data_IF_582664374893
#
_entry.id   IF_582664374893
#
_cell.length_a   1.000
_cell.length_b   1.000
_cell.length_c   1.000
_cell.angle_alpha   90.00
_cell.angle_beta   90.00
_cell.angle_gamma   90.00
#
_symmetry.space_group_name_H-M   'P 1'
#
loop_
_entity.id
_entity.type
_entity.pdbx_description
1 polymer ?
#
# COMPACT_ATOMS: atom_id res chain seq x y z
N UNK A 1 -2.82 75.62 -48.26
CA UNK A 1 -3.62 75.10 -46.69
C UNK A 1 -4.19 73.80 -46.09
N UNK A 2 -3.39 73.82 -44.94
CA UNK A 2 -2.98 72.42 -44.19
C UNK A 2 -3.87 71.47 -44.04
N UNK A 3 -3.33 70.06 -44.12
CA UNK A 3 -4.36 69.02 -44.21
C UNK A 3 -3.49 68.56 -42.57
N UNK A 4 -3.97 68.23 -41.59
CA UNK A 4 -3.31 67.90 -40.60
C UNK A 4 -3.43 65.76 -40.53
N UNK A 5 -2.86 65.25 -40.55
CA UNK A 5 -3.23 63.87 -40.34
C UNK A 5 -2.67 63.57 -38.93
N UNK A 6 -4.14 63.26 -38.19
CA UNK A 6 -3.74 62.48 -37.19
C UNK A 6 -3.23 60.92 -37.20
N UNK A 7 -2.27 60.19 -36.66
CA UNK A 7 -1.75 59.32 -36.77
C UNK A 7 -2.50 58.42 -35.04
N UNK A 8 -3.42 57.24 -35.34
CA UNK A 8 -3.81 56.16 -34.74
C UNK A 8 -2.51 55.75 -34.11
N UNK A 9 -2.03 55.68 -32.98
CA UNK A 9 -0.96 55.14 -32.24
C UNK A 9 -1.98 53.42 -31.83
N UNK A 10 -2.29 52.25 -32.85
CA UNK A 10 -2.65 51.09 -32.62
C UNK A 10 -1.48 50.58 -31.42
N UNK A 11 -2.19 50.09 -30.58
CA UNK A 11 -1.21 49.39 -29.17
C UNK A 11 -1.61 47.93 -29.41
N UNK A 12 -0.69 47.33 -30.12
CA UNK A 12 -0.27 45.79 -30.13
C UNK A 12 -0.61 45.17 -28.87
N UNK A 13 -1.84 44.76 -28.32
CA UNK A 13 -1.90 43.81 -27.31
C UNK A 13 -1.05 43.01 -27.57
N UNK A 14 0.39 42.89 -26.73
CA UNK A 14 1.35 41.44 -26.69
C UNK A 14 0.43 40.40 -26.43
N UNK A 15 0.76 39.15 -27.54
CA UNK A 15 -0.16 37.71 -26.65
C UNK A 15 0.21 37.50 -25.14
N UNK A 16 -1.05 37.66 -24.57
CA UNK A 16 -0.26 36.57 -23.10
C UNK A 16 0.14 35.44 -23.69
N UNK A 17 1.72 35.23 -22.98
CA UNK A 17 1.91 33.80 -23.41
C UNK A 17 1.48 32.65 -22.51
N UNK A 18 0.46 31.85 -22.99
CA UNK A 18 0.64 30.90 -22.62
C UNK A 18 2.08 30.12 -22.36
N UNK A 19 2.47 30.52 -20.73
CA UNK A 19 3.38 29.66 -20.40
C UNK A 19 3.50 28.33 -21.17
N UNK A 20 4.06 27.99 -22.02
CA UNK A 20 4.13 26.88 -22.75
C UNK A 20 4.88 26.02 -21.61
N UNK A 21 3.49 24.38 -21.23
CA UNK A 21 3.57 23.51 -20.28
C UNK A 21 5.05 23.15 -20.80
N UNK A 22 5.90 23.14 -19.60
CA UNK A 22 7.43 22.96 -19.96
C UNK A 22 7.87 21.46 -19.71
N UNK A 23 6.39 20.67 -20.09
CA UNK A 23 6.35 18.96 -19.32
C UNK A 23 6.48 18.12 -20.24
N UNK A 24 6.60 17.00 -20.39
CA UNK A 24 5.69 16.14 -21.62
C UNK A 24 4.84 15.41 -21.00
N UNK A 25 4.14 14.16 -21.88
CA UNK A 25 3.29 13.64 -21.73
C UNK A 25 3.45 12.10 -20.45
N UNK A 26 2.26 12.11 -19.92
CA UNK A 26 2.56 10.89 -18.80
C UNK A 26 1.27 10.22 -19.07
N UNK A 27 1.67 8.90 -19.27
CA UNK A 27 0.45 7.81 -19.28
C UNK A 27 0.31 7.44 -18.01
N UNK A 28 -0.91 7.27 -17.05
CA UNK A 28 -1.40 6.33 -15.99
C UNK A 28 -2.36 5.63 -16.22
N UNK A 29 -2.12 4.23 -15.81
CA UNK A 29 -3.13 3.24 -16.41
C UNK A 29 -3.21 2.67 -14.96
N UNK A 30 -4.35 2.49 -14.48
CA UNK A 30 -4.74 1.74 -12.96
C UNK A 30 -5.47 0.85 -13.20
N UNK A 31 -5.96 0.03 -12.39
CA UNK A 31 -6.45 -1.88 -12.75
C UNK A 31 -8.18 -1.32 -12.99
N UNK A 32 -8.90 -0.68 -12.13
CA UNK A 32 -10.08 -0.58 -11.82
C UNK A 32 -10.40 0.46 -11.34
N UNK A 33 -11.63 0.98 -11.59
CA UNK A 33 -12.42 2.18 -10.95
C UNK A 33 -13.23 1.86 -9.26
N UNK A 34 -13.43 0.73 -9.57
CA UNK A 34 -14.63 -0.30 -8.88
C UNK A 34 -13.51 0.10 -7.05
N UNK A 35 -12.45 -0.01 -7.07
CA UNK A 35 -11.64 -0.11 -5.61
C UNK A 35 -11.42 1.66 -5.21
N UNK A 36 -11.73 2.02 -4.75
CA UNK A 36 -11.44 3.38 -4.15
C UNK A 36 -10.61 4.18 -4.21
N UNK A 37 -9.24 2.68 -3.77
CA UNK A 37 -7.96 3.48 -3.88
C UNK A 37 -7.14 3.92 -5.12
N UNK A 38 -7.67 3.27 -6.14
CA UNK A 38 -6.80 3.87 -7.19
C UNK A 38 -7.77 4.91 -7.86
N UNK A 39 -8.81 5.32 -7.85
CA UNK A 39 -9.46 6.13 -8.14
C UNK A 39 -8.92 7.64 -7.18
N UNK A 40 -8.48 7.30 -5.97
CA UNK A 40 -7.44 8.41 -5.12
C UNK A 40 -6.08 8.30 -5.77
N UNK A 41 -5.71 7.27 -6.15
CA UNK A 41 -4.10 6.98 -6.42
C UNK A 41 -4.07 7.99 -7.81
N UNK A 42 -5.10 7.74 -8.49
CA UNK A 42 -4.93 7.89 -10.43
C UNK A 42 -5.07 9.38 -9.88
N UNK A 43 -6.40 9.89 -9.34
CA UNK A 43 -6.87 11.47 -9.31
C UNK A 43 -5.36 12.51 -8.71
N UNK A 44 -5.17 11.51 -7.41
CA UNK A 44 -4.19 12.54 -6.91
C UNK A 44 -2.87 12.75 -7.69
N UNK A 45 -2.16 11.96 -8.49
CA UNK A 45 -1.43 11.77 -9.44
C UNK A 45 -1.50 12.29 -10.91
N UNK A 46 -2.32 12.45 -11.14
CA UNK A 46 -2.78 13.09 -12.10
C UNK A 46 -2.87 14.95 -11.33
N UNK A 47 -3.43 15.26 -10.70
CA UNK A 47 -3.27 16.36 -10.38
C UNK A 47 -2.23 16.95 -9.82
N UNK A 48 -1.02 16.77 -9.23
CA UNK A 48 0.43 16.68 -9.01
C UNK A 48 0.99 16.83 -10.13
N UNK A 49 1.10 16.02 -11.33
CA UNK A 49 1.75 15.91 -12.93
C UNK A 49 1.49 16.89 -13.36
N UNK A 50 -0.27 17.54 -13.70
CA UNK A 50 -0.90 18.63 -14.12
C UNK A 50 -0.26 19.57 -13.44
N UNK A 51 -0.38 20.07 -11.93
CA UNK A 51 0.38 20.88 -11.08
C UNK A 51 1.82 21.66 -11.42
N UNK A 52 2.16 20.12 -11.96
CA UNK A 52 3.84 20.50 -12.53
C UNK A 52 4.20 21.03 -13.74
N UNK A 53 2.92 20.82 -14.45
CA UNK A 53 3.22 21.62 -16.07
C UNK A 53 3.07 20.13 -17.23
N UNK A 54 2.70 19.17 -16.27
CA UNK A 54 2.51 17.58 -17.61
C UNK A 54 1.45 17.42 -17.88
N UNK A 55 1.02 17.15 -19.34
CA UNK A 55 -0.43 16.28 -19.54
C UNK A 55 -0.10 15.07 -19.39
N UNK A 56 -1.40 14.57 -18.46
CA UNK A 56 -1.53 13.36 -18.02
C UNK A 56 -2.78 12.60 -18.87
N UNK A 57 -2.41 11.39 -19.49
CA UNK A 57 -3.84 10.89 -19.99
C UNK A 57 -3.53 9.29 -18.91
N UNK A 58 -4.87 9.40 -17.71
CA UNK A 58 -5.17 8.45 -17.14
C UNK A 58 -6.07 7.95 -17.53
N UNK A 59 -6.24 6.19 -17.32
CA UNK A 59 -7.30 5.18 -17.51
C UNK A 59 -7.35 4.14 -16.70
N UNK A 60 -8.14 4.01 -16.69
CA UNK A 60 -8.79 3.03 -15.60
C UNK A 60 -9.25 1.62 -16.48
N UNK A 61 -8.57 0.48 -16.11
CA UNK A 61 -9.04 -0.67 -17.30
C UNK A 61 -9.97 -2.03 -17.14
N UNK A 62 -10.95 -1.29 -15.77
CA UNK A 62 -12.09 -2.27 -15.52
C UNK A 62 -12.02 -3.64 -14.93
N UNK A 63 -10.41 -3.85 -14.70
CA UNK A 63 -9.81 -5.26 -14.09
C UNK A 63 -9.84 -5.85 -15.44
N UNK A 64 -10.13 -5.49 -16.63
CA UNK A 64 -9.97 -6.50 -17.72
C UNK A 64 -8.46 -6.25 -18.48
N UNK A 65 -7.59 -7.42 -18.57
CA UNK A 65 -6.47 -7.02 -18.99
C UNK A 65 -6.20 -6.68 -20.78
N UNK A 66 -7.04 -7.07 -21.14
CA UNK A 66 -7.20 -6.49 -23.01
C UNK A 66 -7.28 -5.32 -22.93
N UNK A 67 -8.38 -4.62 -21.81
CA UNK A 67 -8.75 -3.40 -21.91
C UNK A 67 -7.36 -2.35 -21.36
N UNK A 68 -6.35 -3.14 -20.63
CA UNK A 68 -5.52 -2.15 -19.97
C UNK A 68 -4.14 -2.31 -21.01
N UNK A 69 -3.86 -3.27 -21.74
CA UNK A 69 -2.84 -3.28 -22.91
C UNK A 69 -3.55 -2.09 -23.97
N UNK A 70 -4.81 -2.31 -24.09
CA UNK A 70 -4.95 -1.61 -25.30
C UNK A 70 -5.04 0.06 -25.23
N UNK A 71 -5.31 0.33 -23.50
CA UNK A 71 -5.32 2.03 -23.44
C UNK A 71 -3.57 2.14 -23.04
N UNK A 72 -3.10 0.80 -22.67
CA UNK A 72 -1.46 1.66 -22.50
C UNK A 72 -0.82 1.74 -24.21
N UNK A 73 -1.40 1.14 -25.20
CA UNK A 73 -0.71 1.53 -26.61
C UNK A 73 -1.13 2.30 -26.71
N UNK A 74 -2.73 3.01 -26.74
CA UNK A 74 -3.28 4.47 -27.20
C UNK A 74 -2.29 5.13 -26.30
N UNK A 75 -1.55 5.36 -24.95
CA UNK A 75 -0.93 6.02 -24.24
C UNK A 75 0.55 6.46 -25.20
N UNK A 76 0.84 4.87 -25.28
CA UNK A 76 2.23 5.28 -26.29
C UNK A 76 1.87 6.32 -27.89
N UNK A 77 0.82 5.49 -28.55
CA UNK A 77 0.54 6.24 -29.77
C UNK A 77 0.28 7.85 -29.41
N UNK A 78 -0.43 8.34 -28.48
CA UNK A 78 -0.23 9.50 -27.98
C UNK A 78 0.59 10.40 -27.71
N UNK A 79 1.80 9.46 -27.23
CA UNK A 79 2.80 10.60 -27.14
C UNK A 79 3.28 10.34 -25.61
N UNK A 80 2.77 9.43 -24.99
CA UNK A 80 3.41 9.77 -23.69
C UNK A 80 4.66 9.44 -23.20
N UNK A 81 5.63 9.89 -22.74
CA UNK A 81 6.93 9.68 -22.72
C UNK A 81 7.47 8.97 -21.39
N UNK A 82 6.52 8.84 -20.40
CA UNK A 82 6.70 8.04 -19.15
C UNK A 82 5.57 7.53 -19.38
N UNK A 83 5.52 5.84 -18.61
CA UNK A 83 4.12 5.04 -18.40
C UNK A 83 4.33 4.76 -16.77
N UNK A 84 3.44 4.92 -16.04
CA UNK A 84 2.86 5.01 -14.72
C UNK A 84 1.85 3.64 -14.56
N UNK A 85 2.28 2.61 -14.49
CA UNK A 85 0.94 1.42 -14.47
C UNK A 85 1.10 0.30 -13.44
N UNK A 86 -0.22 0.49 -12.61
CA UNK A 86 -0.36 -0.20 -11.34
C UNK A 86 -1.36 -1.48 -12.40
N UNK A 87 -0.46 -2.81 -12.77
CA UNK A 87 -1.17 -4.01 -13.56
C UNK A 87 -1.79 -4.61 -12.95
N UNK A 88 -3.08 -5.13 -13.40
CA UNK A 88 -4.04 -6.20 -13.40
C UNK A 88 -3.37 -7.03 -13.00
N UNK A 89 -2.72 -7.52 -14.11
CA UNK A 89 -1.58 -9.51 -14.10
C UNK A 89 -0.24 -8.04 -14.43
N UNK A 90 0.69 -8.65 -13.49
CA UNK A 90 2.08 -8.13 -14.52
C UNK A 90 2.60 -8.86 -14.93
N UNK A 91 2.54 -10.19 -15.59
CA UNK A 91 2.97 -10.50 -16.59
C UNK A 91 2.54 -10.88 -17.99
N UNK A 92 0.99 -9.82 -17.79
CA UNK A 92 0.53 -9.90 -19.32
C UNK A 92 0.67 -8.79 -20.39
N UNK A 93 1.74 -7.61 -19.89
CA UNK A 93 1.74 -6.76 -20.81
C UNK A 93 3.12 -6.77 -21.39
N UNK A 94 3.70 -7.90 -21.54
CA UNK A 94 5.41 -7.88 -22.02
C UNK A 94 5.42 -6.76 -23.12
N UNK A 95 4.38 -7.74 -24.22
CA UNK A 95 4.57 -7.00 -25.60
C UNK A 95 4.69 -5.39 -25.68
N UNK A 96 3.45 -5.01 -24.94
CA UNK A 96 3.01 -3.47 -25.15
C UNK A 96 4.08 -2.70 -24.12
N UNK A 97 5.09 -3.49 -23.39
CA UNK A 97 5.84 -2.87 -22.60
C UNK A 97 7.18 -3.03 -23.57
N UNK A 98 7.61 -4.11 -24.75
CA UNK A 98 8.49 -3.79 -25.76
C UNK A 98 7.88 -2.60 -26.25
N UNK A 99 6.95 -1.91 -26.85
CA UNK A 99 6.70 -0.97 -27.59
C UNK A 99 7.17 -0.27 -26.92
N UNK A 100 6.86 0.24 -26.03
CA UNK A 100 7.56 1.29 -25.09
C UNK A 100 8.96 1.23 -25.69
N UNK A 101 9.24 0.39 -24.78
CA UNK A 101 11.18 0.30 -24.84
C UNK A 101 11.62 0.67 -26.49
N UNK A 102 11.06 0.61 -27.12
CA UNK A 102 11.36 0.76 -28.73
C UNK A 102 11.27 2.36 -28.74
N UNK A 103 9.83 2.80 -28.61
CA UNK A 103 9.93 4.14 -28.34
C UNK A 103 10.41 4.94 -27.87
N UNK A 104 11.30 4.55 -26.88
CA UNK A 104 12.53 5.17 -25.87
C UNK A 104 11.94 5.91 -24.33
N UNK A 105 10.26 5.15 -23.97
CA UNK A 105 9.52 5.54 -23.61
C UNK A 105 9.71 4.88 -21.57
N UNK A 106 10.10 5.28 -20.72
CA UNK A 106 10.18 4.81 -19.64
C UNK A 106 9.29 4.63 -18.71
N UNK A 107 9.02 3.62 -17.71
CA UNK A 107 8.23 2.58 -17.34
C UNK A 107 8.08 2.22 -16.02
N UNK A 108 7.53 3.18 -15.13
CA UNK A 108 7.53 2.75 -13.84
C UNK A 108 6.21 1.67 -13.26
N UNK A 109 6.75 0.94 -12.91
CA UNK A 109 5.20 -0.27 -12.20
C UNK A 109 5.32 0.52 -10.96
N UNK A 110 3.85 0.78 -10.86
CA UNK A 110 2.85 1.43 -9.34
C UNK A 110 2.52 0.27 -8.85
N UNK A 111 2.77 0.17 -7.19
CA UNK A 111 2.11 -0.35 -6.21
C UNK A 111 2.55 -2.21 -6.72
N UNK A 112 1.73 -2.61 -8.21
CA UNK A 112 2.44 -3.91 -8.00
C UNK A 112 3.33 -4.33 -9.24
N UNK A 113 4.03 -4.88 -9.21
CA UNK A 113 5.65 -5.55 -9.63
C UNK A 113 5.14 -6.23 -11.39
N UNK A 114 5.48 -5.30 -12.57
CA UNK A 114 5.40 -6.07 -13.52
C UNK A 114 6.61 -7.19 -13.79
N UNK A 115 5.98 -8.47 -14.30
CA UNK A 115 6.93 -9.64 -14.28
C UNK A 115 7.52 -10.62 -15.23
N UNK A 116 8.34 -10.59 -15.51
CA UNK A 116 8.68 -11.54 -16.52
C UNK A 116 9.04 -11.20 -17.96
N UNK A 117 9.55 -9.66 -17.73
CA UNK A 117 10.13 -8.53 -19.39
C UNK A 117 11.64 -7.99 -18.37
N UNK A 118 12.21 -7.48 -19.32
CA UNK A 118 13.06 -6.37 -18.71
C UNK A 118 12.32 -5.20 -19.51
N UNK A 119 11.54 -4.71 -19.32
CA UNK A 119 11.21 -3.30 -19.99
C UNK A 119 10.37 -2.63 -18.88
N UNK A 120 10.63 -2.64 -17.90
CA UNK A 120 10.64 -2.02 -16.62
C UNK A 120 11.68 -1.46 -16.28
N UNK A 121 11.74 -0.31 -15.95
CA UNK A 121 12.48 0.93 -15.49
C UNK A 121 12.48 0.87 -13.71
N UNK A 122 11.78 0.85 -13.05
CA UNK A 122 11.45 1.34 -11.56
C UNK A 122 10.25 0.66 -11.53
N UNK A 123 10.24 0.19 -9.91
CA UNK A 123 9.46 0.10 -9.16
C UNK A 123 8.99 0.85 -8.00
N UNK A 124 7.43 1.38 -7.60
CA UNK A 124 7.51 1.99 -6.23
C UNK A 124 6.26 1.41 -5.74
N UNK A 125 6.66 0.93 -4.63
CA UNK A 125 5.62 0.69 -3.72
C UNK A 125 5.55 0.64 -2.06
N UNK A 126 5.13 0.31 -0.88
CA UNK A 126 5.50 0.44 0.19
C UNK A 126 6.77 -1.04 0.30
N UNK A 127 7.55 -0.73 1.56
CA UNK A 127 8.29 -1.92 2.05
C UNK A 127 7.28 -2.77 3.08
N UNK A 128 7.01 -3.85 2.45
CA UNK A 128 6.17 -4.94 2.71
C UNK A 128 7.01 -5.58 4.11
N UNK A 129 7.91 -5.73 4.02
CA UNK A 129 8.86 -6.47 5.04
C UNK A 129 8.58 -5.23 6.30
N UNK A 130 9.03 -4.09 6.09
CA UNK A 130 8.60 -3.54 7.11
C UNK A 130 7.64 -3.07 7.93
N UNK A 131 6.11 -3.59 7.54
CA UNK A 131 4.94 -3.50 7.62
C UNK A 131 5.09 -4.76 8.70
N UNK A 132 5.69 -5.74 8.52
CA UNK A 132 5.43 -7.04 9.56
C UNK A 132 6.08 -6.36 10.71
N UNK A 133 7.87 -5.76 10.13
CA UNK A 133 8.60 -5.21 11.21
C UNK A 133 7.65 -4.49 12.50
N UNK A 134 7.05 -3.64 11.60
CA UNK A 134 5.99 -2.44 12.60
C UNK A 134 5.26 -3.03 13.65
N UNK A 135 4.22 -4.46 12.88
CA UNK A 135 3.43 -5.08 13.83
C UNK A 135 4.29 -6.22 14.75
N UNK A 136 5.85 -6.63 14.90
CA UNK A 136 6.53 -7.28 15.56
C UNK A 136 7.02 -6.00 16.62
N UNK A 137 7.24 -5.17 16.10
CA UNK A 137 7.78 -3.87 17.37
C UNK A 137 7.09 -3.16 18.23
N UNK A 138 5.50 -3.49 17.83
CA UNK A 138 4.67 -3.10 18.44
C UNK A 138 4.11 -3.85 19.58
N UNK A 139 4.23 -5.22 19.14
CA UNK A 139 3.78 -6.26 20.56
C UNK A 139 4.96 -6.47 21.36
N UNK A 140 6.29 -5.89 20.88
CA UNK A 140 7.63 -6.26 21.63
C UNK A 140 7.71 -4.79 22.50
N UNK A 141 7.26 -4.10 21.92
CA UNK A 141 7.18 -2.76 22.99
C UNK A 141 5.70 -2.70 24.19
N UNK A 142 4.56 -3.19 23.85
CA UNK A 142 3.63 -3.60 24.48
C UNK A 142 3.80 -4.06 25.51
N UNK A 143 4.27 -5.32 25.23
CA UNK A 143 4.20 -6.48 25.92
C UNK A 143 5.58 -6.12 26.71
N UNK A 144 6.34 -5.16 26.69
CA UNK A 144 7.41 -5.11 27.36
C UNK A 144 8.41 -6.43 27.02
N UNK A 145 8.46 -7.00 26.02
CA UNK A 145 9.27 -8.27 25.48
C UNK A 145 10.95 -8.44 26.20
N UNK A 146 11.45 -7.03 25.99
CA UNK A 146 13.27 -7.07 26.16
C UNK A 146 13.32 -7.04 27.79
N UNK A 147 12.48 -6.39 28.62
CA UNK A 147 12.65 -6.51 30.04
C UNK A 147 11.44 -7.29 31.01
N UNK A 148 9.98 -7.44 30.21
CA UNK A 148 8.78 -8.81 31.26
C UNK A 148 9.77 -9.99 31.08
N UNK A 149 8.99 -10.33 32.62
CA UNK A 149 9.12 -12.26 32.89
C UNK A 149 8.73 -12.79 31.80
N UNK A 150 7.16 -12.72 31.34
CA UNK A 150 6.84 -13.42 30.99
C UNK A 150 6.58 -14.91 31.80
N UNK A 151 6.02 -15.93 30.94
CA UNK A 151 6.34 -16.21 29.53
C UNK A 151 4.52 -15.46 29.12
N UNK A 152 4.55 -14.82 27.11
CA UNK A 152 3.54 -14.39 26.85
C UNK A 152 2.85 -15.15 25.67
N UNK A 153 1.22 -15.35 26.13
CA UNK A 153 0.50 -16.47 24.95
C UNK A 153 0.06 -15.89 24.24
N UNK A 154 1.14 -16.30 22.57
CA UNK A 154 0.72 -15.67 21.54
C UNK A 154 0.08 -17.16 20.69
N UNK A 155 -0.92 -16.50 19.70
CA UNK A 155 -1.39 -16.96 18.43
C UNK A 155 -0.87 -16.33 16.98
N UNK A 156 -0.57 -17.00 15.97
CA UNK A 156 0.17 -16.51 14.67
C UNK A 156 -1.08 -16.79 13.92
N UNK A 157 -1.46 -15.48 12.91
CA UNK A 157 -1.77 -15.25 11.53
C UNK A 157 -0.96 -15.20 10.76
N UNK A 158 -1.04 -15.99 9.13
CA UNK A 158 -0.63 -15.34 7.76
C UNK A 158 -1.48 -14.81 6.68
N UNK A 159 -1.37 -14.29 5.95
CA UNK A 159 -1.83 -14.18 4.83
C UNK A 159 -2.25 -15.17 3.80
N UNK A 160 -2.64 -15.14 3.14
CA UNK A 160 -3.15 -16.16 1.82
C UNK A 160 -1.89 -16.28 0.83
N UNK A 161 -1.25 -17.77 0.83
CA UNK A 161 0.08 -18.36 0.50
C UNK A 161 -0.08 -18.10 -0.95
N UNK A 162 -0.80 -17.40 -1.78
CA UNK A 162 -0.87 -17.19 -3.17
C UNK A 162 -0.18 -16.13 -3.10
N UNK A 163 -0.39 -15.35 -2.39
CA UNK A 163 -0.35 -13.67 -2.37
C UNK A 163 1.51 -13.42 -1.79
N UNK A 164 2.40 -13.41 -2.50
CA UNK A 164 3.91 -13.02 -2.30
C UNK A 164 3.88 -11.57 -1.30
N UNK A 165 3.22 -10.85 -1.36
CA UNK A 165 3.18 -10.06 -0.42
C UNK A 165 3.20 -10.65 1.33
N UNK A 166 2.74 -11.47 1.46
CA UNK A 166 1.91 -12.35 2.90
C UNK A 166 3.24 -13.06 3.60
N UNK A 167 4.56 -13.22 2.62
CA UNK A 167 5.66 -13.68 3.27
C UNK A 167 6.25 -12.50 3.59
N UNK A 168 6.42 -11.64 3.33
CA UNK A 168 7.24 -10.37 3.19
C UNK A 168 6.60 -9.75 5.17
N UNK A 169 5.06 -9.91 5.04
CA UNK A 169 4.31 -9.13 6.80
C UNK A 169 4.68 -10.79 7.44
N UNK A 170 5.07 -11.43 7.26
CA UNK A 170 5.37 -12.33 8.41
C UNK A 170 6.81 -12.38 8.38
N UNK A 171 7.66 -12.10 7.54
CA UNK A 171 9.25 -12.43 7.76
C UNK A 171 9.64 -11.01 8.25
N UNK A 172 9.38 -9.86 8.19
CA UNK A 172 9.43 -8.94 9.26
C UNK A 172 8.58 -8.84 10.63
N UNK A 173 7.70 -9.49 10.82
CA UNK A 173 7.11 -9.46 11.88
C UNK A 173 7.70 -10.65 12.68
N UNK A 174 8.33 -11.96 12.23
CA UNK A 174 8.48 -12.86 12.94
C UNK A 174 10.11 -12.72 12.92
N UNK A 175 10.63 -12.17 12.37
CA UNK A 175 12.01 -11.65 12.69
C UNK A 175 12.30 -11.30 14.07
N UNK A 176 11.59 -10.26 14.62
CA UNK A 176 11.26 -9.53 15.38
C UNK A 176 10.98 -10.20 16.55
N UNK A 177 10.18 -11.17 16.78
CA UNK A 177 9.03 -12.09 17.56
C UNK A 177 10.32 -13.74 17.79
N UNK A 178 10.56 -14.14 16.82
CA UNK A 178 11.47 -15.41 16.87
C UNK A 178 12.03 -15.35 17.86
N UNK A 179 13.48 -14.38 18.26
CA UNK A 179 14.58 -14.58 19.78
C UNK A 179 13.60 -14.69 20.47
N UNK A 180 12.27 -14.13 21.01
CA UNK A 180 11.50 -14.29 22.46
C UNK A 180 10.97 -15.64 22.13
N UNK A 181 10.07 -16.10 21.27
CA UNK A 181 10.01 -17.73 21.14
C UNK A 181 10.89 -18.70 21.54
N UNK A 182 12.09 -18.59 21.13
CA UNK A 182 12.82 -19.18 20.95
C UNK A 182 13.60 -19.56 21.98
N UNK A 183 13.79 -18.27 23.11
CA UNK A 183 14.02 -18.22 25.00
C UNK A 183 12.71 -18.52 25.48
N UNK A 184 11.55 -18.68 24.91
CA UNK A 184 10.41 -19.63 25.85
C UNK A 184 9.85 -18.02 26.65
N UNK A 185 10.50 -16.83 26.15
CA UNK A 185 9.19 -15.85 26.22
C UNK A 185 8.11 -15.61 26.08
N UNK A 186 7.74 -15.52 24.41
CA UNK A 186 6.63 -15.87 23.76
C UNK A 186 6.63 -17.70 23.66
N UNK A 187 4.78 -17.89 23.89
CA UNK A 187 4.53 -19.36 23.76
C UNK A 187 3.49 -19.28 22.78
N UNK A 188 3.29 -20.32 22.04
CA UNK A 188 2.68 -20.39 20.92
C UNK A 188 1.98 -21.96 21.69
N UNK A 189 0.68 -21.77 22.65
CA UNK A 189 0.07 -22.93 22.94
C UNK A 189 -0.13 -23.55 22.28
N UNK A 190 -1.30 -23.37 20.83
CA UNK A 190 -1.80 -24.27 19.83
C UNK A 190 -0.18 -25.33 18.89
N UNK A 191 0.96 -24.78 19.10
CA UNK A 191 2.10 -25.06 18.45
C UNK A 191 2.30 -24.98 16.65
N UNK A 192 1.20 -24.26 16.33
CA UNK A 192 0.95 -23.42 15.27
C UNK A 192 1.65 -22.51 14.79
N UNK A 193 3.39 -22.45 13.97
CA UNK A 193 3.86 -21.57 13.91
C UNK A 193 4.51 -21.30 12.53
N UNK A 194 4.27 -22.69 11.92
CA UNK A 194 4.55 -22.73 9.98
C UNK A 194 3.81 -21.86 9.41
N UNK A 195 4.47 -21.18 8.52
CA UNK A 195 3.51 -19.86 8.12
C UNK A 195 2.35 -21.07 6.86
N UNK A 196 2.20 -22.06 6.80
CA UNK A 196 1.77 -22.59 6.02
C UNK A 196 0.24 -22.92 6.82
N UNK A 197 0.61 -23.27 8.28
CA UNK A 197 -0.42 -23.89 9.12
C UNK A 197 -1.07 -22.54 9.53
N UNK A 198 -0.83 -21.56 9.83
CA UNK A 198 -1.00 -20.29 9.86
C UNK A 198 -1.88 -19.32 8.95
N UNK A 199 -1.26 -19.82 7.79
CA UNK A 199 -1.92 -18.95 6.48
C UNK A 199 -3.05 -19.07 6.24
N UNK A 200 -4.09 -17.99 5.74
CA UNK A 200 -5.32 -17.87 5.30
C UNK A 200 -5.67 -17.53 3.78
N UNK A 201 -6.11 -18.86 3.13
CA UNK A 201 -6.32 -18.26 1.66
C UNK A 201 -7.25 -17.52 1.65
N UNK A 202 -6.85 -16.78 0.28
CA UNK A 202 -7.18 -15.16 -0.07
C UNK A 202 -8.20 -14.48 1.29
N UNK A 203 -7.11 -13.95 1.91
CA UNK A 203 -7.57 -12.99 2.93
C UNK A 203 -8.85 -13.40 3.49
N UNK A 204 -9.44 -14.50 3.69
CA UNK A 204 -10.74 -13.97 4.32
C UNK A 204 -10.95 -14.18 5.54
N UNK A 205 -11.79 -13.21 6.31
CA UNK A 205 -12.43 -12.67 7.64
C UNK A 205 -12.84 -13.45 7.97
N UNK A 206 -14.10 -14.81 7.06
CA UNK A 206 -14.61 -15.60 7.70
C UNK A 206 -13.72 -17.17 8.11
N UNK A 207 -12.71 -17.24 7.44
CA UNK A 207 -11.99 -18.05 7.33
C UNK A 207 -11.04 -18.00 8.75
N UNK A 208 -10.65 -16.87 8.56
CA UNK A 208 -9.45 -16.41 9.95
C UNK A 208 -10.68 -16.09 11.14
N UNK A 209 -12.12 -16.29 11.47
CA UNK A 209 -13.17 -16.35 12.28
C UNK A 209 -13.04 -17.65 12.87
N UNK A 210 -12.90 -19.00 11.47
CA UNK A 210 -13.15 -20.18 11.93
C UNK A 210 -11.95 -20.65 12.37
N UNK A 211 -11.00 -20.22 11.80
CA UNK A 211 -9.36 -21.15 12.56
C UNK A 211 -9.29 -20.26 14.15
N UNK A 212 -9.37 -19.33 14.39
CA UNK A 212 -9.56 -18.37 15.64
C UNK A 212 -10.54 -19.51 16.70
N UNK A 213 -11.93 -19.69 16.10
CA UNK A 213 -12.61 -20.72 16.89
C UNK A 213 -11.90 -21.54 17.09
N UNK A 214 -11.25 -22.43 16.48
CA UNK A 214 -10.35 -23.60 16.81
C UNK A 214 -8.96 -23.40 17.50
N UNK A 215 -8.37 -22.27 17.57
CA UNK A 215 -7.47 -22.16 18.63
C UNK A 215 -7.95 -21.51 19.98
N UNK A 216 -8.99 -21.42 19.98
CA UNK A 216 -9.84 -20.72 21.12
C UNK A 216 -9.96 -22.32 22.22
N UNK A 217 -9.83 -23.39 21.23
CA UNK A 217 -9.86 -24.55 22.01
C UNK A 217 -8.94 -25.04 23.16
N UNK A 218 -7.49 -24.11 22.77
CA UNK A 218 -6.14 -24.42 23.72
C UNK A 218 -6.03 -23.74 25.06
N UNK A 219 -7.37 -22.37 24.95
CA UNK A 219 -7.63 -21.50 25.98
C UNK A 219 -8.64 -21.83 26.72
N UNK A 220 -9.20 -22.81 26.43
CA UNK A 220 -10.63 -23.55 27.50
C UNK A 220 -10.43 -23.42 28.88
N UNK A 221 -8.97 -23.90 29.12
CA UNK A 221 -8.92 -23.98 30.77
C UNK A 221 -8.45 -22.61 31.46
N UNK A 222 -8.69 -21.52 30.56
CA UNK A 222 -8.72 -20.20 31.47
C UNK A 222 -7.55 -19.50 31.46
N UNK A 223 -6.54 -20.21 30.40
CA UNK A 223 -5.06 -19.38 30.32
C UNK A 223 -4.97 -18.18 29.76
N UNK A 224 -4.73 -17.26 29.78
CA UNK A 224 -4.86 -15.88 28.95
C UNK A 224 -3.82 -16.08 27.69
N UNK A 225 -4.97 -15.21 27.07
CA UNK A 225 -3.75 -15.08 25.25
C UNK A 225 -3.89 -13.70 25.46
N UNK A 226 -2.25 -13.50 25.46
CA UNK A 226 -1.69 -12.32 25.37
C UNK A 226 -2.03 -11.20 24.15
N UNK A 227 -1.38 -12.17 23.13
CA UNK A 227 -1.78 -11.63 21.98
C UNK A 227 -2.06 -12.02 20.63
N UNK A 228 -2.34 -11.44 19.43
CA UNK A 228 -2.68 -12.56 18.21
C UNK A 228 -1.93 -11.23 17.30
N UNK A 229 -0.73 -12.18 16.59
CA UNK A 229 -0.57 -11.34 15.28
C UNK A 229 -1.22 -11.58 14.33
N UNK A 230 -1.80 -10.50 13.69
CA UNK A 230 -2.67 -10.76 12.01
C UNK A 230 -1.85 -9.25 11.64
N UNK A 231 -1.34 -10.12 9.99
CA UNK A 231 -0.72 -9.31 8.60
C UNK A 231 -1.80 -8.39 8.27
N UNK A 232 -3.40 -8.34 8.49
CA UNK A 232 -3.92 -7.08 8.28
C UNK A 232 -5.30 -7.05 8.84
N UNK A 233 -6.00 -6.52 8.49
CA UNK A 233 -7.21 -5.81 9.06
C UNK A 233 -8.39 -7.03 8.48
N UNK A 234 -8.71 -7.36 7.43
CA UNK A 234 -9.57 -8.33 7.26
C UNK A 234 -9.32 -9.81 7.97
N UNK A 235 -8.41 -10.12 8.14
CA UNK A 235 -7.59 -11.14 9.34
C UNK A 235 -8.44 -10.95 10.53
N UNK A 236 -7.80 -9.59 11.01
CA UNK A 236 -7.93 -8.94 12.45
C UNK A 236 -9.58 -9.04 12.32
N UNK A 237 -10.58 -8.69 11.98
CA UNK A 237 -11.80 -8.34 12.00
C UNK A 237 -12.83 -9.92 12.32
N UNK A 238 -11.88 -11.08 11.44
CA UNK A 238 -12.33 -12.58 11.81
C UNK A 238 -12.11 -12.98 13.25
N UNK A 239 -10.94 -12.75 13.71
CA UNK A 239 -10.25 -12.63 14.84
C UNK A 239 -11.01 -12.40 15.90
N UNK A 240 -11.30 -10.40 15.89
CA UNK A 240 -12.19 -10.21 16.52
C UNK A 240 -13.54 -10.64 17.04
N UNK A 241 -14.14 -11.06 15.73
CA UNK A 241 -15.81 -11.59 15.94
C UNK A 241 -15.69 -12.97 16.83
N UNK A 242 -14.36 -14.16 16.54
CA UNK A 242 -14.86 -14.48 17.27
C UNK A 242 -14.46 -14.85 18.85
N UNK A 243 -13.44 -13.56 18.96
CA UNK A 243 -13.08 -13.84 20.69
C UNK A 243 -14.75 -13.23 21.25
N UNK A 244 -15.02 -12.37 20.41
CA UNK A 244 -16.47 -11.90 21.07
C UNK A 244 -17.36 -12.86 21.21
N UNK A 245 -17.94 -13.93 19.94
CA UNK A 245 -18.29 -14.57 20.17
C UNK A 245 -18.84 -15.75 21.45
N UNK A 246 -17.09 -15.77 21.76
CA UNK A 246 -16.49 -16.56 22.98
C UNK A 246 -16.65 -15.89 24.26
N UNK A 247 -17.12 -15.19 24.13
CA UNK A 247 -17.19 -14.08 25.46
C UNK A 247 -16.12 -12.97 25.99
N UNK A 248 -14.85 -12.91 25.03
CA UNK A 248 -13.58 -12.28 26.18
C UNK A 248 -14.53 -10.76 25.57
N UNK A 249 -14.20 -9.90 27.03
CA UNK A 249 -14.50 -8.41 26.41
C UNK A 249 -13.26 -7.49 26.65
N UNK A 250 -13.16 -6.13 26.81
CA UNK A 250 -12.13 -5.57 26.85
C UNK A 250 -11.38 -5.61 28.00
N UNK A 251 -11.47 -5.86 29.33
CA UNK A 251 -10.93 -6.76 30.30
C UNK A 251 -9.94 -7.81 30.23
N UNK A 252 -10.07 -8.64 28.82
CA UNK A 252 -9.42 -9.62 28.68
C UNK A 252 -8.91 -10.00 27.53
N UNK A 253 -9.34 -8.90 26.41
CA UNK A 253 -9.13 -9.18 24.87
C UNK A 253 -7.70 -9.12 24.42
N UNK A 254 -6.98 -10.30 23.96
CA UNK A 254 -5.03 -9.89 23.54
C UNK A 254 -5.12 -8.95 22.77
N UNK A 255 -4.15 -8.57 22.75
CA UNK A 255 -3.67 -7.50 21.63
C UNK A 255 -3.22 -8.05 20.30
N UNK A 256 -4.40 -7.44 19.39
CA UNK A 256 -4.42 -7.69 18.09
C UNK A 256 -3.60 -6.82 17.34
N UNK A 257 -3.01 -6.90 16.00
CA UNK A 257 -1.80 -6.36 15.25
C UNK A 257 -3.19 -6.03 13.66
N UNK A 258 -2.56 -5.10 12.83
CA UNK A 258 -3.73 -5.05 11.39
C UNK A 258 -2.36 -4.36 10.90
N UNK A 259 -3.17 -4.42 9.42
CA UNK A 259 -3.05 -3.83 8.51
C UNK A 259 -4.50 -3.08 7.63
N UNK A 260 -4.26 -1.77 6.64
CA UNK A 260 -4.72 -1.39 6.33
C UNK A 260 -5.85 -0.32 6.54
N UNK A 261 -6.06 -0.02 8.06
CA UNK A 261 -6.60 0.85 8.15
C UNK A 261 -8.04 1.00 8.13
N UNK A 262 -8.99 -0.24 7.78
CA UNK A 262 -10.57 -0.35 7.19
C UNK A 262 -11.11 0.34 8.06
N UNK A 263 -12.48 0.49 7.92
CA UNK A 263 -13.23 1.41 8.77
C UNK A 263 -13.68 0.94 10.18
N UNK A 264 -14.15 -0.42 9.67
CA UNK A 264 -14.83 -0.95 10.92
C UNK A 264 -13.53 -1.03 11.88
N UNK A 265 -12.40 -2.02 11.56
CA UNK A 265 -11.13 -1.85 11.96
C UNK A 265 -10.51 -0.80 13.13
N UNK A 266 -10.37 0.75 12.05
CA UNK A 266 -10.67 1.64 12.95
C UNK A 266 -11.40 1.79 14.12
N UNK A 267 -12.52 1.94 13.84
CA UNK A 267 -13.31 1.68 14.66
C UNK A 267 -13.50 0.59 16.26
N UNK A 268 -13.06 -0.65 15.33
CA UNK A 268 -12.08 -1.16 16.32
C UNK A 268 -10.88 -1.07 17.68
N UNK A 269 -9.92 -0.33 17.04
CA UNK A 269 -8.92 0.28 17.49
C UNK A 269 -9.89 1.24 18.57
N UNK A 270 -10.69 2.34 18.35
CA UNK A 270 -11.14 3.43 19.11
C UNK A 270 -11.98 2.86 20.31
N UNK A 271 -12.38 1.91 19.95
CA UNK A 271 -13.08 1.06 21.16
C UNK A 271 -12.42 0.27 21.96
N UNK A 272 -10.93 0.06 21.63
CA UNK A 272 -9.97 -1.07 22.35
C UNK A 272 -10.11 -2.74 21.98
N UNK A 273 -10.73 -3.02 21.31
CA UNK A 273 -10.54 -4.25 20.18
C UNK A 273 -9.71 -4.62 19.49
N UNK A 274 -8.83 -3.71 19.25
CA UNK A 274 -7.72 -4.11 18.15
C UNK A 274 -6.81 -3.00 18.73
N UNK A 275 -5.51 -3.34 18.33
CA UNK A 275 -4.81 -2.36 19.15
C UNK A 275 -4.15 -1.41 18.00
N UNK A 276 -3.95 -1.84 16.93
CA UNK A 276 -3.06 -0.71 15.44
C UNK A 276 -3.51 -1.31 14.57
N UNK A 277 -3.25 -0.48 13.67
CA UNK A 277 -2.90 -1.12 12.00
C UNK A 277 -2.39 -0.54 11.20
N UNK A 278 -1.46 -1.08 10.52
CA UNK A 278 -0.13 -0.50 9.80
C UNK A 278 -1.06 0.46 8.49
N UNK A 279 -0.63 1.36 8.63
CA UNK A 279 -1.17 2.68 7.45
C UNK A 279 -0.46 2.88 6.46
N UNK A 280 -0.53 2.69 4.79
CA UNK A 280 -0.19 2.90 4.05
C UNK A 280 -0.50 3.90 2.97
N UNK A 281 -0.16 5.06 3.53
CA UNK A 281 -0.98 6.59 3.01
C UNK A 281 -0.09 6.26 1.49
N UNK A 282 -1.44 6.13 0.26
CA UNK A 282 -1.21 5.95 -1.38
C UNK A 282 -0.75 6.91 -1.47
N UNK A 283 -0.75 8.34 -0.58
CA UNK A 283 -0.83 9.76 -1.43
C UNK A 283 0.65 10.16 -1.39
N UNK A 284 1.95 9.59 -0.27
CA UNK A 284 2.84 9.25 0.17
C UNK A 284 3.80 8.67 -1.46
N UNK A 285 2.62 7.38 -1.89
CA UNK A 285 3.73 6.60 -2.89
C UNK A 285 3.04 7.39 -4.70
N UNK A 286 1.87 8.25 -4.68
CA UNK A 286 1.98 9.26 -5.83
C UNK A 286 2.58 10.48 -5.41
N UNK A 287 2.91 10.62 -4.11
CA UNK A 287 3.81 11.87 -4.39
C UNK A 287 5.53 10.94 -4.84
N UNK A 288 5.57 9.95 -4.29
CA UNK A 288 7.09 9.66 -5.04
C UNK A 288 7.05 9.32 -6.14
N UNK A 289 6.05 9.07 -6.64
CA UNK A 289 6.20 8.58 -8.31
C UNK A 289 6.18 9.64 -9.44
N UNK A 290 5.77 10.55 -8.55
CA UNK A 290 5.63 12.11 -9.16
C UNK A 290 7.18 12.66 -9.46
N UNK A 291 7.80 12.79 -8.23
CA UNK A 291 9.26 12.39 -8.35
C UNK A 291 10.20 12.10 -9.12
N UNK A 292 9.54 10.66 -9.43
CA UNK A 292 10.66 10.21 -10.23
C UNK A 292 10.12 9.87 -11.79
N UNK A 293 9.18 10.28 -11.93
CA UNK A 293 8.52 10.82 -13.17
C UNK A 293 9.06 12.25 -13.50
N UNK A 294 9.33 13.17 -12.92
CA UNK A 294 9.72 14.66 -12.85
C UNK A 294 11.34 14.35 -13.29
N UNK A 295 12.03 13.73 -12.74
CA UNK A 295 13.03 13.01 -12.87
C UNK A 295 13.70 12.50 -14.12
N UNK A 296 13.05 11.39 -14.45
CA UNK A 296 12.92 10.86 -15.24
C UNK A 296 12.91 11.99 -16.62
N UNK A 297 11.87 12.63 -16.71
CA UNK A 297 11.82 13.69 -17.66
C UNK A 297 12.87 14.80 -17.91
N UNK A 298 13.48 15.42 -16.69
CA UNK A 298 14.26 16.28 -16.88
C UNK A 298 15.86 15.64 -17.19
N UNK A 299 15.90 14.02 -17.20
CA UNK A 299 16.97 13.77 -17.23
C UNK A 299 18.05 13.55 -16.33
N UNK A 300 17.04 13.38 -14.93
CA UNK A 300 18.33 13.33 -13.46
C UNK A 300 18.42 12.22 -13.49
N UNK A 301 19.20 11.70 -12.23
CA UNK A 301 19.04 10.49 -11.73
C UNK A 301 17.62 10.01 -10.60
N UNK A 302 17.17 9.36 -10.68
CA UNK A 302 15.93 8.11 -10.24
C UNK A 302 15.97 8.01 -8.89
N UNK A 303 15.71 8.31 -7.93
CA UNK A 303 16.03 8.38 -6.34
C UNK A 303 15.41 6.61 -6.44
N UNK A 304 15.74 5.86 -5.79
CA UNK A 304 15.50 4.85 -5.29
C UNK A 304 16.45 4.16 -3.97
N UNK A 305 15.50 3.24 -3.10
CA UNK A 305 15.82 2.85 -1.59
C UNK A 305 16.42 1.31 -1.74
N UNK A 306 16.14 0.77 -3.42
CA UNK A 306 16.30 -0.84 -2.62
C UNK A 306 16.22 -1.60 -4.25
N UNK A 307 17.55 -1.59 -4.23
CA UNK A 307 18.37 -2.45 -5.70
C UNK A 307 18.56 -3.90 -5.34
N UNK A 308 17.85 -4.87 -4.16
CA UNK A 308 18.28 -6.03 -4.51
C UNK A 308 17.44 -7.02 -4.48
N UNK A 309 16.09 -6.74 -3.75
CA UNK A 309 14.82 -7.65 -3.48
C UNK A 309 13.94 -8.01 -4.02
N UNK A 310 13.41 -6.76 -5.08
CA UNK A 310 12.14 -6.93 -6.12
C UNK A 310 12.62 -7.49 -8.14
N UNK A 311 12.71 -8.79 -7.58
CA UNK A 311 13.19 -9.46 -8.93
C UNK A 311 11.97 -9.97 -9.69
N UNK A 312 12.41 -9.37 -10.72
CA UNK A 312 10.59 -9.80 -11.48
C UNK A 312 10.91 -11.09 -12.65
N UNK A 313 11.54 -11.94 -12.38
CA UNK A 313 12.11 -13.13 -13.18
C UNK A 313 13.11 -12.56 -14.10
N UNK A 314 13.48 -12.05 -14.31
CA UNK A 314 14.24 -11.45 -15.53
C UNK A 314 15.54 -10.48 -14.27
N UNK A 315 15.14 -9.58 -13.82
CA UNK A 315 16.23 -8.88 -13.61
C UNK A 315 15.52 -8.39 -12.18
N UNK A 316 16.19 -7.85 -11.56
CA UNK A 316 16.01 -7.50 -10.06
C UNK A 316 15.70 -5.40 -10.39
N UNK A 317 14.18 -5.04 -10.56
CA UNK A 317 14.11 -3.38 -11.11
C UNK A 317 14.46 -2.90 -9.52
N UNK A 318 15.20 -1.50 -10.01
CA UNK A 318 15.48 -0.67 -9.05
C UNK A 318 13.76 -0.05 -7.70
N UNK A 319 13.91 -0.11 -7.32
CA UNK A 319 13.02 0.18 -6.51
C UNK A 319 12.90 1.34 -5.63
N UNK A 320 11.52 1.97 -5.21
CA UNK A 320 11.55 3.31 -4.44
C UNK A 320 10.71 2.23 -3.29
N UNK A 321 11.03 2.41 -1.85
CA UNK A 321 10.16 1.80 -0.88
C UNK A 321 9.45 3.09 -0.08
N UNK A 322 8.07 2.69 -0.15
CA UNK A 322 8.13 3.82 0.63
C UNK A 322 7.43 3.30 2.62
N UNK A 323 7.82 3.82 3.02
CA UNK A 323 7.65 4.04 4.59
C UNK A 323 6.21 3.47 4.95
N UNK A 324 5.69 2.68 5.41
CA UNK A 324 4.45 2.26 6.33
C UNK A 324 4.56 3.08 7.88
N UNK A 325 3.45 3.79 7.73
CA UNK A 325 3.25 3.94 9.50
C UNK A 325 2.29 3.18 10.35
N UNK A 326 1.83 3.25 11.56
CA UNK A 326 0.93 3.00 12.36
C UNK A 326 -0.10 3.95 12.84
N UNK A 327 -1.67 2.88 12.59
CA UNK A 327 -2.30 3.94 13.68
C UNK A 327 -2.59 3.67 14.99
N UNK A 328 -2.74 4.01 15.67
CA UNK A 328 -3.85 2.97 17.22
C UNK A 328 -5.02 4.34 18.05
N UNK A 329 -5.22 4.23 19.04
CA UNK A 329 -5.87 4.64 19.75
C UNK A 329 -5.31 6.23 19.76
N UNK A 330 -4.34 6.49 19.75
CA UNK A 330 -3.62 7.79 20.63
C UNK A 330 -2.92 8.49 19.07
N UNK A 331 -3.26 7.97 17.95
CA UNK A 331 -2.33 8.70 16.78
C UNK A 331 -3.71 8.66 15.70
N UNK A 332 -4.86 7.78 15.61
CA UNK A 332 -5.33 7.50 14.56
C UNK A 332 -6.22 8.98 14.41
N UNK A 333 -6.26 10.16 14.94
CA UNK A 333 -7.25 11.64 14.78
C UNK A 333 -6.14 12.15 13.68
N UNK A 334 -4.73 12.33 14.05
CA UNK A 334 -3.86 13.02 13.41
C UNK A 334 -3.62 12.45 12.53
N UNK A 335 -3.30 10.79 12.00
CA UNK A 335 -2.99 10.01 11.11
C UNK A 335 -4.19 10.21 10.14
N UNK A 336 -5.32 9.78 10.49
CA UNK A 336 -6.43 9.45 9.70
C UNK A 336 -7.45 10.47 9.12
N UNK A 337 -7.73 10.98 9.94
CA UNK A 337 -8.51 12.21 10.06
C UNK A 337 -8.32 13.83 10.00
N UNK A 338 -7.20 14.15 10.16
CA UNK A 338 -6.69 15.21 10.45
C UNK A 338 -5.61 15.41 9.36
N UNK A 339 -5.29 14.61 8.52
CA UNK A 339 -4.90 14.11 6.90
C UNK A 339 -5.83 14.13 5.83
N UNK A 340 -6.96 14.05 6.40
CA UNK A 340 -8.14 14.11 5.18
C UNK A 340 -8.46 12.66 4.88
N UNK A 341 -7.94 11.50 5.29
CA UNK A 341 -7.96 10.15 5.08
C UNK A 341 -9.27 9.82 4.91
N UNK A 342 -9.90 9.69 6.51
CA UNK A 342 -11.37 9.47 6.94
C UNK A 342 -11.98 11.10 7.62
N UNK A 343 -13.16 10.75 7.14
CA UNK A 343 -13.85 11.68 8.17
C UNK A 343 -14.33 11.60 9.39
N UNK A 344 -14.31 12.79 10.60
CA UNK A 344 -15.47 12.02 11.96
C UNK A 344 -16.40 11.30 11.76
N UNK A 345 -16.96 11.49 10.82
CA UNK A 345 -18.43 10.52 10.65
C UNK A 345 -18.12 9.41 10.09
N UNK A 346 -17.34 8.95 9.06
CA UNK A 346 -16.95 7.64 9.06
C UNK A 346 -16.41 7.17 10.40
N UNK A 347 -15.68 7.63 10.92
CA UNK A 347 -14.96 7.19 12.38
C UNK A 347 -15.40 6.62 13.34
N UNK A 348 -16.92 7.49 13.40
CA UNK A 348 -17.65 7.41 14.80
C UNK A 348 -18.13 6.43 14.85
N UNK A 349 -18.10 6.41 16.36
CA UNK A 349 -18.41 4.88 17.22
C UNK A 349 -19.53 5.15 17.90
N UNK A 350 -20.33 4.50 18.11
CA UNK A 350 -21.74 4.50 19.39
C UNK A 350 -21.69 4.24 20.80
#
# INVERSE_FOLDING_TARGET
SGGNASGGKSASAAPSGNAASSGGKVGVSMPTQSLQRWNQDGANMKAQLEKAGYEVDLQYANNDVATQVSQVENMILGGAEVLVIASIDGSSLGTVLQTAKDNNIKVIAYDRMLTDTPNVDYYATFDNYKVGTIQGLFLEEKLDLKNAAGPFNFELFAGSPDDSNARYFHAGAWDILKPYYDEGKIVVKSGQTDFETIAILGWGTKDAQARMDNLLTYYADGTKLDAVLSPNDSLALGITNSLQAAGYTLDNFPIITGQDCDVTNTKNIILGYQAMSVFKDTRTLAEQVVKMVEAILKGEEVEVNDTTTYDNGVFVIPSYLCDPVFADKDNYKELLIDSGYYTEEQLKVD
#
